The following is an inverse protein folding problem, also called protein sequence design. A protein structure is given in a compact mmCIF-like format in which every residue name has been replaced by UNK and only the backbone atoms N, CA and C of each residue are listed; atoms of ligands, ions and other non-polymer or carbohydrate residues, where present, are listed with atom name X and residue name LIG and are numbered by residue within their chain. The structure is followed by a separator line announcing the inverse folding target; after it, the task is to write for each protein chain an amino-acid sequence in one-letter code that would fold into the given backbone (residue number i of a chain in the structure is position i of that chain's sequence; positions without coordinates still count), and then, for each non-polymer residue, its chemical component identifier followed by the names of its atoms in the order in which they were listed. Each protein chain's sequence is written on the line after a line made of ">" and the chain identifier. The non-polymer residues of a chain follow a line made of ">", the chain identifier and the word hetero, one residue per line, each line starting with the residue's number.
data_IF_247589623895
#
_entry.id   IF_247589623895
#
_cell.length_a   1.000
_cell.length_b   1.000
_cell.length_c   1.000
_cell.angle_alpha   90.00
_cell.angle_beta   90.00
_cell.angle_gamma   90.00
#
_symmetry.space_group_name_H-M   'P 1'
#
loop_
_entity.id
_entity.type
_entity.pdbx_description
1 polymer ?
#
# COMPACT_ATOMS: atom_id res chain seq x y z
N UNK A 1 5.38 -42.07 -20.58
CA UNK A 1 4.00 -41.68 -20.84
C UNK A 1 3.80 -40.53 -19.54
N UNK A 2 3.39 -39.78 -19.66
CA UNK A 2 3.12 -38.45 -18.81
C UNK A 2 1.64 -39.55 -17.86
N UNK A 3 1.34 -39.66 -17.09
CA UNK A 3 0.06 -40.64 -16.20
C UNK A 3 -0.14 -39.75 -14.82
N UNK A 4 -1.16 -39.35 -14.88
CA UNK A 4 -1.58 -38.44 -13.50
C UNK A 4 -1.70 -39.79 -12.40
N UNK A 5 -0.97 -40.06 -11.63
CA UNK A 5 -1.11 -41.05 -10.39
C UNK A 5 -1.52 -40.68 -9.13
N UNK A 6 -2.20 -39.67 -8.95
CA UNK A 6 -2.61 -38.55 -7.72
C UNK A 6 -3.26 -37.34 -7.94
N UNK A 7 -4.20 -37.17 -7.61
CA UNK A 7 -5.10 -35.82 -7.57
C UNK A 7 -5.27 -35.37 -6.02
N UNK A 8 -5.02 -34.52 -5.44
CA UNK A 8 -5.12 -33.99 -4.20
C UNK A 8 -5.10 -32.49 -3.72
N UNK A 9 -6.41 -32.66 -2.64
CA UNK A 9 -6.82 -31.04 -2.22
C UNK A 9 -5.68 -30.79 -1.57
N UNK A 10 -5.32 -29.18 -1.61
CA UNK A 10 -4.50 -28.47 -0.54
C UNK A 10 -5.22 -28.17 0.95
N UNK A 11 -3.93 -28.83 1.35
CA UNK A 11 -4.38 -28.71 2.97
C UNK A 11 -4.82 -27.18 3.36
N UNK A 12 -4.09 -26.14 2.89
CA UNK A 12 -3.88 -24.86 3.52
C UNK A 12 -5.67 -23.12 2.18
N UNK A 13 -5.81 -24.48 0.94
CA UNK A 13 -6.28 -23.82 -0.06
C UNK A 13 -6.89 -24.66 -0.50
N UNK A 14 -8.30 -24.89 -0.15
CA UNK A 14 -9.44 -26.22 -1.08
C UNK A 14 -9.86 -25.97 -2.40
N UNK A 15 -9.75 -24.43 -2.72
CA UNK A 15 -9.81 -24.26 -4.09
C UNK A 15 -8.32 -24.58 -5.19
N UNK A 16 -7.79 -25.44 -4.89
CA UNK A 16 -5.96 -25.59 -5.09
C UNK A 16 -5.62 -27.04 -5.01
N UNK A 17 -5.41 -27.42 -6.13
CA UNK A 17 -5.27 -29.58 -6.26
C UNK A 17 -3.78 -29.64 -6.81
N UNK A 18 -2.99 -30.54 -6.01
CA UNK A 18 -1.49 -31.28 -6.43
C UNK A 18 -2.08 -31.97 -7.61
N UNK A 19 -1.16 -32.03 -8.39
CA UNK A 19 -1.04 -33.36 -9.22
C UNK A 19 -0.05 -33.87 -9.28
N UNK A 20 -0.04 -35.08 -8.92
CA UNK A 20 1.29 -35.75 -9.03
C UNK A 20 1.09 -36.70 -10.69
N UNK A 21 2.43 -37.05 -11.04
CA UNK A 21 2.95 -37.67 -12.47
C UNK A 21 3.74 -38.83 -12.17
N UNK A 22 3.53 -39.61 -12.30
CA UNK A 22 4.50 -40.76 -12.10
C UNK A 22 5.01 -40.74 -10.61
N UNK A 23 4.09 -40.76 -9.78
CA UNK A 23 4.02 -40.70 -8.42
C UNK A 23 4.90 -39.20 -8.28
N UNK A 24 5.51 -38.70 -8.47
CA UNK A 24 5.95 -37.50 -8.39
C UNK A 24 4.95 -36.17 -7.96
N UNK A 25 5.47 -35.41 -7.87
CA UNK A 25 4.60 -33.85 -7.70
C UNK A 25 4.99 -33.28 -9.26
N UNK A 26 3.77 -32.54 -9.66
CA UNK A 26 4.44 -32.65 -11.00
C UNK A 26 4.03 -30.23 -10.62
N UNK A 27 2.70 -30.47 -10.83
CA UNK A 27 2.11 -28.96 -10.33
C UNK A 27 0.89 -28.84 -9.74
N UNK A 28 0.73 -27.65 -9.68
CA UNK A 28 -0.39 -27.41 -8.68
C UNK A 28 -1.72 -26.46 -9.82
N UNK A 29 -3.13 -26.96 -9.83
CA UNK A 29 -3.93 -26.18 -10.77
C UNK A 29 -5.15 -25.60 -9.38
N UNK A 30 -5.89 -24.82 -10.18
CA UNK A 30 -7.43 -24.64 -9.67
C UNK A 30 -8.16 -26.06 -9.53
N UNK A 31 -8.94 -26.57 -8.79
CA UNK A 31 -10.25 -27.36 -8.36
C UNK A 31 -10.71 -27.81 -9.98
N UNK A 32 -11.04 -25.62 -10.55
CA UNK A 32 -12.39 -25.55 -11.56
C UNK A 32 -11.45 -26.05 -12.54
N UNK A 33 -10.23 -25.76 -12.68
CA UNK A 33 -9.50 -26.17 -14.00
C UNK A 33 -9.61 -27.96 -13.99
N UNK A 34 -9.28 -28.61 -13.16
CA UNK A 34 -9.27 -30.01 -12.45
C UNK A 34 -10.41 -30.38 -13.60
N UNK A 35 -11.84 -29.83 -12.95
CA UNK A 35 -13.07 -29.79 -13.81
C UNK A 35 -13.07 -30.19 -15.31
N UNK A 36 -12.59 -28.55 -15.55
CA UNK A 36 -12.59 -28.24 -17.12
C UNK A 36 -11.97 -29.00 -18.10
N UNK A 37 -10.73 -29.00 -17.78
CA UNK A 37 -10.07 -30.23 -18.29
C UNK A 37 -10.35 -31.30 -18.28
N UNK A 38 -11.41 -31.63 -17.94
CA UNK A 38 -11.38 -33.30 -17.51
C UNK A 38 -10.01 -34.58 -16.52
N UNK A 39 -9.58 -33.40 -15.84
CA UNK A 39 -8.17 -34.47 -15.45
C UNK A 39 -8.92 -35.22 -14.73
N UNK A 40 -8.53 -36.88 -14.99
CA UNK A 40 -8.23 -37.94 -13.69
C UNK A 40 -7.20 -38.86 -13.53
N UNK A 41 -7.19 -39.39 -12.77
CA UNK A 41 -5.82 -40.40 -12.21
C UNK A 41 -5.81 -41.16 -12.99
N UNK A 42 -5.13 -42.30 -13.86
CA UNK A 42 -4.48 -42.88 -15.23
C UNK A 42 -4.97 -42.10 -16.60
N UNK A 43 -4.90 -40.67 -16.59
CA UNK A 43 -4.98 -40.31 -17.43
C UNK A 43 -3.54 -39.94 -17.88
N UNK A 44 -3.51 -40.53 -19.44
CA UNK A 44 -2.17 -39.61 -20.22
C UNK A 44 -2.21 -38.67 -20.34
N UNK A 45 -1.52 -37.19 -19.84
CA UNK A 45 -1.46 -36.15 -20.12
C UNK A 45 -0.11 -35.57 -21.19
N UNK A 46 -0.14 -34.30 -21.62
CA UNK A 46 0.51 -33.45 -22.14
C UNK A 46 1.26 -32.55 -20.74
N UNK A 47 2.26 -32.75 -20.49
CA UNK A 47 2.21 -31.61 -18.81
C UNK A 47 2.95 -30.11 -19.68
N UNK A 48 2.69 -29.80 -20.58
CA UNK A 48 3.46 -28.37 -20.85
C UNK A 48 2.20 -27.93 -21.75
N UNK A 49 1.51 -28.54 -21.75
CA UNK A 49 0.09 -27.75 -22.29
C UNK A 49 -0.49 -27.79 -20.88
N UNK A 50 -0.80 -28.52 -20.61
CA UNK A 50 -1.56 -28.06 -18.88
C UNK A 50 -0.88 -27.41 -18.13
N UNK A 51 0.35 -27.22 -18.00
CA UNK A 51 1.17 -26.10 -17.27
C UNK A 51 0.61 -24.67 -18.06
N UNK A 52 0.96 -24.58 -19.05
CA UNK A 52 0.37 -23.67 -19.99
C UNK A 52 -0.91 -23.04 -19.53
N UNK A 53 -1.91 -24.20 -19.71
CA UNK A 53 -3.20 -23.53 -19.41
C UNK A 53 -3.45 -23.01 -17.80
N UNK A 54 -2.49 -23.59 -16.91
CA UNK A 54 -2.88 -23.85 -15.66
C UNK A 54 -2.46 -22.08 -15.22
N UNK A 55 -1.03 -21.58 -15.88
CA UNK A 55 -0.74 -20.34 -15.57
C UNK A 55 -1.38 -19.17 -16.24
N UNK A 56 -2.01 -19.58 -17.45
CA UNK A 56 -3.07 -18.75 -17.55
C UNK A 56 -4.37 -18.56 -16.82
N UNK A 57 -4.50 -19.75 -15.84
CA UNK A 57 -5.91 -19.39 -15.75
C UNK A 57 -5.44 -18.84 -14.31
N UNK A 58 -4.09 -19.12 -13.33
CA UNK A 58 -4.08 -18.46 -12.53
C UNK A 58 -3.89 -16.83 -12.26
N UNK A 59 -3.18 -16.56 -14.26
CA UNK A 59 -3.10 -15.00 -14.27
C UNK A 59 -4.49 -14.75 -14.24
N UNK A 60 -5.49 -14.69 -14.95
CA UNK A 60 -7.24 -14.53 -15.23
C UNK A 60 -7.46 -14.24 -13.86
N UNK A 61 -7.75 -15.32 -12.81
CA UNK A 61 -7.77 -15.06 -11.73
C UNK A 61 -6.80 -13.98 -10.69
N UNK A 62 -5.79 -13.65 -10.82
CA UNK A 62 -4.64 -12.87 -9.99
C UNK A 62 -5.31 -11.22 -10.75
N UNK A 63 -5.54 -11.36 -12.00
CA UNK A 63 -5.95 -10.16 -12.57
C UNK A 63 -7.22 -9.68 -12.52
N UNK A 64 -7.91 -10.43 -12.42
CA UNK A 64 -9.45 -10.10 -11.65
C UNK A 64 -9.54 -9.82 -10.22
N UNK A 65 -8.81 -10.51 -9.31
CA UNK A 65 -8.77 -10.45 -8.10
C UNK A 65 -8.00 -8.72 -7.89
N UNK A 66 -6.95 -8.39 -8.71
CA UNK A 66 -6.41 -6.85 -9.00
C UNK A 66 -7.61 -6.04 -8.90
N UNK A 67 -8.02 -6.35 -10.54
CA UNK A 67 -8.84 -5.37 -10.53
C UNK A 67 -10.44 -4.60 -9.89
N UNK A 68 -10.37 -5.97 -8.80
CA UNK A 68 -11.69 -5.58 -7.68
C UNK A 68 -11.25 -4.84 -6.63
N UNK A 69 -9.46 -5.38 -6.80
CA UNK A 69 -8.82 -4.13 -5.35
C UNK A 69 -8.92 -2.79 -5.93
N UNK A 70 -8.64 -2.48 -6.69
CA UNK A 70 -8.17 -1.18 -7.55
C UNK A 70 -9.69 -0.29 -7.76
N UNK A 71 -10.46 -1.00 -8.10
CA UNK A 71 -11.84 -0.77 -8.22
C UNK A 71 -12.50 0.48 -7.13
N UNK A 72 -12.32 -0.25 -5.86
CA UNK A 72 -12.77 0.34 -4.67
C UNK A 72 -11.85 1.64 -4.06
N UNK A 73 -11.25 1.81 -4.18
CA UNK A 73 -9.85 2.70 -3.96
C UNK A 73 -8.58 2.82 -4.76
N UNK A 74 -8.19 3.87 -4.67
CA UNK A 74 -6.69 4.00 -5.09
C UNK A 74 -5.68 3.39 -4.53
N UNK A 75 -4.78 2.65 -4.99
CA UNK A 75 -4.17 1.70 -3.85
C UNK A 75 -2.53 1.78 -4.66
N UNK A 76 -1.31 2.01 -3.74
CA UNK A 76 -0.01 1.55 -4.55
C UNK A 76 0.20 0.38 -5.29
N UNK A 77 1.03 0.46 -5.85
CA UNK A 77 1.78 -1.14 -6.76
C UNK A 77 2.07 -2.22 -5.58
N UNK A 78 2.95 -1.31 -4.55
CA UNK A 78 3.15 -2.22 -3.01
C UNK A 78 1.83 -2.83 -2.46
N UNK A 79 0.32 -1.93 -1.81
CA UNK A 79 -0.36 -2.52 -1.24
C UNK A 79 -1.24 -3.21 -2.18
N UNK A 80 -1.00 -3.94 -3.79
CA UNK A 80 -1.54 -4.62 -4.51
C UNK A 80 -0.83 -5.86 -4.59
N UNK A 81 0.64 -5.79 -4.16
CA UNK A 81 1.57 -6.97 -4.58
C UNK A 81 1.40 -8.17 -3.27
N UNK A 82 1.46 -7.05 -2.01
CA UNK A 82 0.86 -7.55 -0.66
C UNK A 82 -0.17 -8.12 -0.31
N UNK A 83 -1.56 -7.33 -1.45
CA UNK A 83 -2.95 -8.49 -1.17
C UNK A 83 -2.92 -9.26 -2.31
N UNK A 84 -2.02 -9.75 -3.56
CA UNK A 84 -1.76 -10.48 -4.10
C UNK A 84 -1.09 -11.46 -3.70
N UNK A 85 0.27 -11.50 -3.10
CA UNK A 85 0.72 -12.30 -2.27
C UNK A 85 -0.06 -13.04 -1.30
N UNK A 86 -0.61 -12.40 -0.09
CA UNK A 86 -1.79 -12.87 1.05
C UNK A 86 -3.08 -13.94 0.48
N UNK A 87 -3.29 -14.01 -1.09
CA UNK A 87 -4.30 -14.38 -1.38
C UNK A 87 -2.95 -15.92 -2.34
N UNK A 88 -2.20 -15.93 -2.31
CA UNK A 88 -1.32 -17.09 -2.41
C UNK A 88 -1.08 -17.45 -4.16
N UNK A 89 -1.23 -15.99 -4.42
CA UNK A 89 -0.98 -16.22 -5.86
C UNK A 89 1.25 -16.12 -6.24
N UNK A 90 1.57 -16.58 -7.32
CA UNK A 90 3.15 -16.58 -7.17
C UNK A 90 3.38 -15.13 -7.66
N UNK A 91 4.96 -14.85 -7.57
CA UNK A 91 5.48 -13.88 -7.50
C UNK A 91 5.71 -13.43 -9.43
N UNK A 92 5.60 -14.47 -10.00
CA UNK A 92 5.44 -14.04 -11.51
C UNK A 92 4.12 -13.62 -12.28
N UNK A 93 2.90 -14.35 -11.53
CA UNK A 93 1.67 -14.02 -11.42
C UNK A 93 1.25 -13.21 -11.41
N UNK A 94 1.96 -12.42 -10.20
CA UNK A 94 1.27 -10.89 -9.52
C UNK A 94 2.62 -9.70 -10.56
N UNK A 95 3.77 -10.30 -10.67
CA UNK A 95 4.30 -9.10 -11.88
C UNK A 95 4.00 -9.16 -13.02
N UNK A 96 3.52 -10.25 -14.02
CA UNK A 96 2.44 -9.68 -14.91
C UNK A 96 1.36 -9.39 -15.24
N UNK A 97 0.67 -9.12 -13.49
CA UNK A 97 -0.69 -8.40 -13.35
C UNK A 97 -0.23 -7.50 -13.26
N UNK A 98 0.80 -6.74 -12.32
CA UNK A 98 1.25 -5.26 -11.79
C UNK A 98 1.87 -4.62 -13.43
N UNK A 99 2.01 -5.08 -14.35
CA UNK A 99 2.49 -4.53 -15.45
C UNK A 99 1.08 -4.34 -16.30
N UNK A 100 -0.41 -5.51 -16.63
CA UNK A 100 -1.21 -4.90 -17.05
C UNK A 100 -1.73 -3.71 -15.95
N UNK A 101 -1.79 -3.97 -14.85
CA UNK A 101 -2.66 -2.64 -14.47
C UNK A 101 -1.66 -1.03 -14.57
N UNK A 102 -0.33 -1.45 -14.60
CA UNK A 102 0.72 -0.06 -14.89
C UNK A 102 0.26 0.19 -16.48
N UNK A 103 0.11 -0.65 -17.50
CA UNK A 103 -0.39 -0.79 -18.92
C UNK A 103 -1.85 0.14 -19.24
N UNK A 104 -2.18 -0.08 -18.52
CA UNK A 104 -3.92 0.34 -18.53
C UNK A 104 -3.49 1.54 -17.46
N UNK A 105 -3.01 1.76 -17.02
CA UNK A 105 -3.21 3.17 -15.82
C UNK A 105 -4.20 2.82 -14.76
N UNK A 106 -4.25 1.86 -14.50
CA UNK A 106 -5.25 1.17 -13.15
C UNK A 106 -4.68 1.82 -12.01
N UNK A 107 -2.72 1.72 -12.11
CA UNK A 107 -2.11 2.22 -11.22
C UNK A 107 -1.28 2.99 -11.35
N UNK A 108 -1.10 4.00 -10.96
CA UNK A 108 0.10 4.88 -10.95
C UNK A 108 0.82 5.45 -9.43
N UNK A 109 1.96 5.40 -8.80
CA UNK A 109 2.45 5.51 -7.67
C UNK A 109 3.10 6.77 -7.93
N UNK A 110 2.84 7.56 -8.69
CA UNK A 110 3.47 9.28 -9.04
C UNK A 110 2.25 9.75 -8.79
N UNK A 111 1.02 9.72 -9.42
CA UNK A 111 0.21 10.03 -9.17
C UNK A 111 -0.88 9.70 -7.37
N UNK A 112 -0.65 9.05 -7.67
CA UNK A 112 -0.80 8.47 -5.90
C UNK A 112 -0.48 9.52 -4.86
N UNK A 113 0.98 9.71 -4.76
CA UNK A 113 1.79 10.13 -3.84
C UNK A 113 1.47 11.77 -4.16
N UNK A 114 1.30 12.54 -4.95
CA UNK A 114 0.60 13.70 -5.29
C UNK A 114 -0.53 13.68 -4.94
N UNK A 115 -1.23 13.09 -5.01
CA UNK A 115 -2.70 13.18 -4.43
C UNK A 115 -2.89 13.18 -2.51
N UNK A 116 -1.70 12.37 -2.16
CA UNK A 116 -1.41 12.01 -1.03
C UNK A 116 -1.01 13.04 -0.20
N UNK A 117 -0.21 14.09 -1.10
CA UNK A 117 0.58 14.60 -0.27
C UNK A 117 -0.20 15.94 -0.62
N UNK A 118 -0.91 16.18 -1.74
CA UNK A 118 -2.10 17.47 -1.72
C UNK A 118 -3.37 16.85 -0.28
N UNK A 119 -3.04 16.33 -0.19
CA UNK A 119 -4.66 16.18 1.10
C UNK A 119 -3.77 15.81 2.09
N UNK A 120 -2.72 15.57 2.77
CA UNK A 120 -2.07 15.59 3.54
C UNK A 120 -1.36 16.67 4.15
N UNK A 121 -1.13 17.44 3.35
CA UNK A 121 -0.42 18.77 3.53
C UNK A 121 -0.87 19.76 4.90
N UNK A 122 -2.34 19.87 4.41
CA UNK A 122 -3.36 19.88 5.22
C UNK A 122 -3.67 20.12 6.60
N UNK A 123 -3.13 19.23 7.06
CA UNK A 123 -3.08 18.60 8.32
C UNK A 123 -1.39 17.45 8.78
N UNK A 124 -0.43 17.89 7.90
CA UNK A 124 0.59 17.13 8.59
C UNK A 124 1.76 17.86 7.49
N UNK A 125 3.00 17.73 8.63
CA UNK A 125 4.34 18.13 7.56
C UNK A 125 5.01 16.59 7.20
N UNK A 126 5.89 17.86 6.59
CA UNK A 126 6.38 16.85 5.28
C UNK A 126 7.00 15.39 5.65
N UNK A 127 7.60 15.54 6.98
CA UNK A 127 8.51 14.44 7.03
C UNK A 127 7.26 13.12 7.56
N UNK A 128 6.17 13.42 8.49
CA UNK A 128 4.94 12.79 7.99
C UNK A 128 4.77 11.96 6.86
N UNK A 129 4.33 12.63 6.00
CA UNK A 129 3.81 12.74 4.84
C UNK A 129 4.74 11.58 3.90
N UNK A 130 6.29 11.96 3.91
CA UNK A 130 7.21 11.61 3.77
C UNK A 130 7.06 9.45 4.14
N UNK A 131 7.13 9.86 5.48
CA UNK A 131 7.60 8.73 6.28
C UNK A 131 6.07 7.82 6.04
N UNK A 132 4.91 7.81 6.02
CA UNK A 132 3.57 7.46 5.34
C UNK A 132 3.82 6.73 4.11
N UNK A 133 4.25 7.46 3.11
CA UNK A 133 4.60 7.12 1.67
C UNK A 133 5.48 5.81 1.53
N UNK A 134 6.67 6.07 2.74
CA UNK A 134 7.55 5.16 2.01
C UNK A 134 6.94 3.56 2.76
N UNK A 135 6.02 3.99 3.79
CA UNK A 135 5.49 2.80 4.10
C UNK A 135 4.62 2.08 3.45
N UNK A 136 3.88 2.78 2.45
CA UNK A 136 3.02 2.41 1.40
C UNK A 136 3.76 1.93 0.16
N UNK A 137 5.12 2.16 0.15
CA UNK A 137 6.41 1.26 -0.82
C UNK A 137 6.31 2.54 -1.87
N UNK A 138 6.53 4.10 -1.86
CA UNK A 138 6.20 4.63 -3.18
C UNK A 138 7.86 5.38 -3.07
N UNK A 139 8.90 5.37 -4.19
CA UNK A 139 10.15 5.38 -4.03
C UNK A 139 10.43 6.65 -4.14
N UNK A 140 11.57 6.52 -3.18
CA UNK A 140 12.32 7.80 -2.36
C UNK A 140 12.74 8.76 -3.51
N UNK A 141 12.61 8.36 -5.02
CA UNK A 141 12.72 9.90 -6.17
C UNK A 141 11.25 10.29 -5.97
N UNK A 142 10.38 9.41 -6.20
CA UNK A 142 9.07 9.96 -6.28
C UNK A 142 8.67 10.97 -5.06
N UNK A 143 9.23 10.61 -3.80
CA UNK A 143 8.78 11.08 -2.58
C UNK A 143 9.44 12.46 -2.72
N UNK A 144 10.90 12.55 -3.16
CA UNK A 144 11.95 14.02 -2.71
C UNK A 144 10.90 14.69 -3.94
N UNK A 145 10.91 14.09 -5.14
CA UNK A 145 9.85 15.36 -6.23
C UNK A 145 8.77 15.29 -5.52
N UNK A 146 7.69 14.99 -5.06
CA UNK A 146 6.92 15.86 -4.56
C UNK A 146 7.05 16.99 -3.34
N UNK A 147 7.63 16.05 -2.60
CA UNK A 147 7.69 17.35 -1.07
C UNK A 147 8.77 18.56 -1.44
N UNK A 148 9.65 18.04 -2.47
CA UNK A 148 10.47 19.65 -3.15
C UNK A 148 9.25 20.40 -3.87
N UNK A 149 8.18 19.90 -4.15
CA UNK A 149 6.93 21.00 -4.62
C UNK A 149 6.14 21.76 -3.40
N UNK A 150 6.59 21.48 -2.35
CA UNK A 150 5.70 22.29 -1.16
C UNK A 150 6.13 23.54 -0.68
N UNK A 151 5.21 24.18 -0.73
CA UNK A 151 5.61 25.75 -0.44
C UNK A 151 5.87 25.65 1.20
N UNK A 152 7.27 25.99 1.08
CA UNK A 152 7.14 26.29 3.17
C UNK A 152 6.58 27.31 3.56
N UNK A 153 6.13 28.33 2.95
CA UNK A 153 5.44 29.14 3.56
C UNK A 153 3.98 28.41 3.92
N UNK A 154 3.25 28.55 3.00
CA UNK A 154 2.49 27.51 2.97
C UNK A 154 2.05 26.14 4.20
N UNK A 155 3.08 26.07 4.18
CA UNK A 155 3.35 24.61 5.30
C UNK A 155 3.15 25.38 6.90
N UNK A 156 3.95 26.34 6.97
CA UNK A 156 4.67 26.77 7.96
C UNK A 156 3.01 27.99 8.66
N UNK A 157 2.28 27.91 7.42
CA UNK A 157 0.69 28.91 8.34
C UNK A 157 0.39 27.82 8.53
N UNK A 158 -0.42 26.47 7.98
CA UNK A 158 -1.02 25.31 8.32
C UNK A 158 -0.16 24.69 9.66
N UNK A 159 1.13 24.89 9.69
CA UNK A 159 1.78 24.66 11.51
C UNK A 159 0.97 25.94 12.23
N UNK A 160 0.98 26.79 12.15
CA UNK A 160 0.45 27.96 12.64
C UNK A 160 -0.81 27.62 13.30
N UNK A 161 -1.76 27.49 12.15
CA UNK A 161 -3.27 27.44 12.48
C UNK A 161 -3.58 26.18 13.21
N UNK A 162 -2.79 25.08 12.94
CA UNK A 162 -2.85 23.81 14.30
C UNK A 162 -2.44 24.01 15.42
N UNK A 163 -1.31 24.57 15.42
CA UNK A 163 -0.40 25.21 16.98
C UNK A 163 -1.57 26.12 17.60
N UNK A 164 -2.04 27.10 17.07
CA UNK A 164 -2.79 27.98 17.79
C UNK A 164 -4.67 27.52 18.60
N UNK A 165 -5.24 26.30 17.35
CA UNK A 165 -6.01 25.86 17.86
C UNK A 165 -5.72 25.14 18.87
N UNK A 166 -4.44 24.37 19.04
CA UNK A 166 -4.19 23.84 20.07
C UNK A 166 -3.80 24.38 21.41
N UNK A 167 -3.24 25.70 20.84
CA UNK A 167 -3.09 26.78 22.19
C UNK A 167 -4.62 26.84 23.01
N UNK A 168 -5.25 27.28 22.10
CA UNK A 168 -6.45 28.04 22.89
C UNK A 168 -7.41 26.74 23.32
N UNK A 169 -7.05 25.07 23.25
CA UNK A 169 -7.49 24.10 23.95
C UNK A 169 -6.77 23.96 25.37
N UNK A 170 -5.48 24.33 25.35
CA UNK A 170 -4.69 24.03 26.60
C UNK A 170 -4.68 25.05 27.48
N UNK A 171 -4.81 26.08 27.07
CA UNK A 171 -4.59 27.56 28.46
C UNK A 171 -6.02 27.29 29.19
N UNK A 172 -6.93 26.41 28.78
CA UNK A 172 -7.76 26.30 29.90
C UNK A 172 -8.07 25.32 30.68
N UNK A 173 -6.82 24.71 30.72
CA UNK A 173 -6.36 24.14 31.92
C UNK A 173 -4.90 23.51 32.06
N UNK A 174 -3.96 24.41 31.69
CA UNK A 174 -2.35 24.67 32.07
C UNK A 174 -2.29 26.00 31.87
N UNK A 175 -1.93 26.73 33.01
CA UNK A 175 -1.38 27.86 33.10
C UNK A 175 0.25 28.30 32.98
N UNK A 176 1.01 26.72 33.18
CA UNK A 176 2.36 26.92 33.02
C UNK A 176 3.11 26.96 31.87
N UNK A 177 3.41 28.23 31.31
CA UNK A 177 3.64 28.49 29.84
C UNK A 177 5.34 27.48 29.05
N UNK A 178 5.48 27.40 30.12
CA UNK A 178 6.56 25.91 29.69
C UNK A 178 6.12 24.54 29.49
N UNK A 179 4.79 24.19 30.18
CA UNK A 179 4.18 23.16 30.13
C UNK A 179 3.35 23.71 29.00
N UNK A 180 2.93 24.09 28.38
CA UNK A 180 1.99 24.69 27.51
C UNK A 180 2.95 24.85 26.26
N UNK A 181 4.35 25.23 26.10
CA UNK A 181 4.94 24.98 24.92
C UNK A 181 5.47 23.39 24.75
N UNK A 182 5.68 22.68 25.37
CA UNK A 182 6.30 21.46 25.78
C UNK A 182 5.29 20.41 25.10
N UNK A 183 3.73 20.63 25.43
CA UNK A 183 2.68 20.36 25.13
C UNK A 183 2.54 20.47 23.50
N UNK A 184 2.68 21.57 22.79
CA UNK A 184 3.06 22.39 21.33
C UNK A 184 3.90 21.49 20.60
N UNK A 185 5.08 21.80 21.23
CA UNK A 185 6.34 21.04 20.66
C UNK A 185 5.87 19.32 20.55
N UNK A 186 5.53 19.24 21.24
CA UNK A 186 4.92 17.43 21.05
C UNK A 186 3.77 17.39 20.48
N UNK A 187 2.44 17.93 19.96
CA UNK A 187 1.66 18.12 18.95
C UNK A 187 2.06 17.90 17.64
N UNK A 188 3.58 19.53 17.48
CA UNK A 188 3.70 19.68 15.80
C UNK A 188 4.78 18.39 15.43
N UNK A 189 5.65 18.08 16.19
CA UNK A 189 6.48 16.63 15.94
C UNK A 189 5.75 15.98 15.99
N UNK A 190 4.39 15.29 16.51
CA UNK A 190 3.84 13.64 16.09
C UNK A 190 3.40 14.61 14.65
N UNK A 191 3.04 15.99 14.47
CA UNK A 191 2.49 15.77 12.91
C UNK A 191 3.27 15.79 11.67
N UNK A 192 4.45 16.04 12.10
CA UNK A 192 5.73 15.65 11.05
C UNK A 192 6.44 16.89 10.87
N UNK A 193 6.06 17.67 11.74
CA UNK A 193 6.75 19.56 11.20
C UNK A 193 8.62 19.20 11.49
N UNK A 194 8.91 19.77 10.90
CA UNK A 194 10.69 20.18 11.70
C UNK A 194 10.43 20.40 12.54
N UNK A 195 11.80 20.36 13.63
CA UNK A 195 12.22 21.06 14.47
C UNK A 195 12.53 22.64 14.04
N UNK A 196 12.42 22.80 13.52
CA UNK A 196 13.01 24.14 13.02
C UNK A 196 11.16 25.42 12.38
N UNK A 197 10.67 24.35 11.90
CA UNK A 197 9.02 25.19 12.29
C UNK A 197 8.55 24.73 13.33
N UNK A 198 8.56 23.95 14.16
CA UNK A 198 8.27 23.27 15.33
C UNK A 198 8.84 25.00 16.56
N UNK A 199 9.75 24.86 16.54
CA UNK A 199 10.01 25.89 17.59
C UNK A 199 9.85 27.77 17.03
N UNK A 200 9.78 27.75 15.64
CA UNK A 200 9.69 29.12 14.72
C UNK A 200 8.00 29.22 15.70
N UNK A 201 7.23 28.29 15.36
CA UNK A 201 5.57 28.36 15.63
C UNK A 201 5.37 28.58 16.62
N UNK A 202 5.65 27.68 17.96
CA UNK A 202 5.54 27.74 18.85
C UNK A 202 5.91 28.75 19.92
N UNK A 203 7.30 29.34 19.79
CA UNK A 203 7.76 30.74 20.50
C UNK A 203 6.60 31.76 19.82
N UNK A 204 5.60 32.08 18.39
CA UNK A 204 5.04 32.43 17.68
C UNK A 204 3.53 32.38 18.83
N UNK A 205 3.80 31.35 18.60
CA UNK A 205 1.80 30.98 19.54
C UNK A 205 1.95 31.57 21.11
N UNK A 206 3.33 31.66 21.69
CA UNK A 206 3.13 31.77 23.27
C UNK A 206 3.73 33.03 23.96
N UNK A 207 4.55 33.37 22.82
CA UNK A 207 4.79 34.40 23.02
C UNK A 207 3.73 35.99 22.08
N UNK A 208 2.56 35.51 22.02
CA UNK A 208 1.98 36.31 21.36
C UNK A 208 0.63 36.53 22.85
N UNK A 209 1.59 38.06 23.82
CA UNK A 209 0.12 38.55 24.63
C UNK A 209 -0.88 39.15 23.77
N UNK A 210 -1.91 38.02 23.45
CA UNK A 210 -3.10 39.61 23.07
C UNK A 210 -3.34 40.56 22.34
N UNK A 211 -3.84 39.50 20.71
CA UNK A 211 -4.26 40.66 19.80
C UNK A 211 -5.38 40.26 20.28
N UNK A 212 -6.40 41.28 20.92
CA UNK A 212 -7.49 41.55 21.36
C UNK A 212 -8.43 42.46 19.69
#
# INVERSE_FOLDING_TARGET
>A
MNVITKIEVQKKNKDRVNIYINEDYAFSLSAELVYKEGLKVKQSIDIDKIKKVALEDDYMKCKNSALRIVEKNYKTKKEIIDKLTLKGYDENTINRTIEFLKEYNFINDENYARMYVNDKIKNHGANKIKYDLIRKGISEDLIKNQISNIDENAEREVAYSLALKKYNLLIKREQDNYKLSQKLYRFLLSKGYSYDVTSEIVKKVTSNEEIY
#
